data_IF_515839652843
#
_entry.id   IF_515839652843
#
_cell.length_a   1.000
_cell.length_b   1.000
_cell.length_c   1.000
_cell.angle_alpha   90.00
_cell.angle_beta   90.00
_cell.angle_gamma   90.00
#
_symmetry.space_group_name_H-M   'P 1'
#
loop_
_entity.id
_entity.type
_entity.pdbx_description
1 polymer ?
#
# COMPACT_ATOMS: atom_id res chain seq x y z
N UNK A 1 -48.53 15.98 -10.00
CA UNK A 1 -47.37 15.57 -10.35
C UNK A 1 -46.38 15.97 -10.60
N UNK A 2 -45.10 16.79 -10.03
CA UNK A 2 -44.36 17.49 -10.57
C UNK A 2 -42.92 17.25 -9.66
N UNK A 3 -42.74 16.03 -9.15
CA UNK A 3 -41.88 15.82 -8.21
C UNK A 3 -41.03 14.40 -8.13
N UNK A 4 -41.40 13.52 -9.22
CA UNK A 4 -40.40 12.80 -9.69
C UNK A 4 -39.45 13.02 -10.79
N UNK A 5 -39.46 13.67 -11.88
CA UNK A 5 -38.49 13.94 -12.31
C UNK A 5 -37.24 15.06 -11.80
N UNK A 6 -37.20 15.25 -10.64
CA UNK A 6 -36.32 16.00 -9.70
C UNK A 6 -35.13 14.58 -8.89
N UNK A 7 -35.47 13.62 -8.69
CA UNK A 7 -35.08 12.45 -8.02
C UNK A 7 -34.33 11.94 -9.08
N UNK A 8 -34.65 11.52 -10.19
CA UNK A 8 -34.14 10.61 -11.19
C UNK A 8 -32.71 11.47 -12.18
N UNK A 9 -32.97 12.94 -11.86
CA UNK A 9 -32.09 13.46 -12.23
C UNK A 9 -30.47 13.62 -11.45
N UNK A 10 -31.02 13.69 -9.93
CA UNK A 10 -30.03 13.77 -8.97
C UNK A 10 -29.52 12.12 -8.90
N UNK A 11 -30.07 11.51 -9.24
CA UNK A 11 -29.93 9.90 -8.98
C UNK A 11 -28.61 9.95 -10.21
N UNK A 12 -29.17 9.96 -11.11
CA UNK A 12 -28.11 10.16 -12.58
C UNK A 12 -26.44 10.89 -12.21
N UNK A 13 -26.62 12.09 -11.69
CA UNK A 13 -25.37 12.78 -11.42
C UNK A 13 -24.90 12.58 -9.85
N UNK A 14 -25.00 11.59 -8.99
CA UNK A 14 -24.26 10.91 -7.87
C UNK A 14 -23.67 9.68 -8.63
N UNK A 15 -24.06 8.84 -10.11
CA UNK A 15 -23.47 7.82 -10.17
C UNK A 15 -22.25 8.39 -11.04
N UNK A 16 -22.63 9.09 -11.59
CA UNK A 16 -21.25 9.85 -12.78
C UNK A 16 -19.77 10.47 -11.65
N UNK A 17 -20.69 11.08 -10.84
CA UNK A 17 -19.43 11.26 -9.57
C UNK A 17 -18.65 10.04 -9.18
N UNK A 18 -19.70 9.35 -8.86
CA UNK A 18 -18.96 8.02 -8.43
C UNK A 18 -18.25 7.37 -9.50
N UNK A 19 -18.68 6.88 -10.32
CA UNK A 19 -17.56 6.80 -11.74
C UNK A 19 -16.07 7.58 -12.00
N UNK A 20 -16.59 8.88 -11.90
CA UNK A 20 -15.29 9.69 -11.89
C UNK A 20 -14.20 9.58 -10.98
N UNK A 21 -14.98 9.83 -9.60
CA UNK A 21 -13.96 9.10 -8.42
C UNK A 21 -13.30 7.69 -8.70
N UNK A 22 -14.13 6.61 -9.23
CA UNK A 22 -13.30 5.33 -9.60
C UNK A 22 -12.18 5.16 -10.00
N UNK A 23 -12.59 6.09 -11.32
CA UNK A 23 -12.02 6.35 -12.17
C UNK A 23 -10.14 6.79 -11.78
N UNK A 24 -9.96 8.12 -11.00
CA UNK A 24 -9.16 8.47 -10.77
C UNK A 24 -8.47 7.69 -9.42
N UNK A 25 -9.23 6.70 -9.01
CA UNK A 25 -8.17 5.90 -7.51
C UNK A 25 -8.19 5.10 -8.57
N UNK A 26 -8.44 4.24 -8.97
CA UNK A 26 -7.72 3.37 -9.98
C UNK A 26 -6.35 3.76 -10.79
N UNK A 27 -6.48 5.21 -11.32
CA UNK A 27 -4.90 5.43 -11.85
C UNK A 27 -4.02 5.25 -10.57
N UNK A 28 -4.43 5.89 -9.36
CA UNK A 28 -3.76 5.82 -8.59
C UNK A 28 -3.17 4.97 -7.58
N UNK A 29 -4.20 3.81 -7.40
CA UNK A 29 -3.61 2.70 -7.22
C UNK A 29 -2.67 1.92 -8.46
N UNK A 30 -2.70 2.57 -9.37
CA UNK A 30 -1.06 1.92 -10.51
C UNK A 30 -0.40 2.52 -10.15
N UNK A 31 -0.37 4.16 -9.63
CA UNK A 31 1.34 4.79 -9.45
C UNK A 31 2.08 3.69 -7.91
N UNK A 32 0.61 3.56 -7.10
CA UNK A 32 1.05 3.03 -5.38
C UNK A 32 2.07 1.38 -5.53
N UNK A 33 1.28 1.03 -6.77
CA UNK A 33 1.80 -0.45 -7.16
C UNK A 33 3.45 -0.92 -7.85
N UNK A 34 3.77 0.62 -8.24
CA UNK A 34 5.41 0.81 -8.47
C UNK A 34 6.57 0.81 -7.24
N UNK A 35 7.42 0.13 -7.59
CA UNK A 35 8.25 0.14 -6.13
C UNK A 35 8.31 1.68 -6.32
N UNK A 36 8.61 1.87 -4.75
CA UNK A 36 9.60 3.30 -4.64
C UNK A 36 8.72 4.38 -4.94
N UNK A 37 7.43 3.77 -5.50
CA UNK A 37 6.31 5.27 -6.06
C UNK A 37 5.47 5.45 -4.49
N UNK A 38 4.82 6.65 -4.26
CA UNK A 38 3.80 6.75 -3.31
C UNK A 38 2.79 7.96 -3.50
N UNK A 39 1.71 7.13 -3.67
CA UNK A 39 0.63 7.51 -3.92
C UNK A 39 0.06 8.14 -3.01
N UNK A 40 -0.88 9.72 -2.58
CA UNK A 40 -1.39 10.22 -1.77
C UNK A 40 -3.26 9.97 -2.05
N UNK A 41 -3.88 9.72 -1.30
CA UNK A 41 -5.61 9.27 -0.87
C UNK A 41 -6.14 10.07 -0.12
N UNK A 42 -7.02 10.89 -0.95
CA UNK A 42 -8.29 11.78 0.21
C UNK A 42 -8.84 10.13 0.84
N UNK A 43 -9.71 11.14 1.97
CA UNK A 43 -10.71 10.36 2.62
C UNK A 43 -11.23 9.22 2.06
N UNK A 44 -12.16 10.26 1.35
CA UNK A 44 -13.13 9.13 0.46
C UNK A 44 -12.66 8.03 -0.61
N UNK A 45 -11.53 8.29 -0.78
CA UNK A 45 -10.56 7.76 -1.98
C UNK A 45 -9.98 6.16 -0.94
N UNK A 46 -9.18 7.11 -0.15
CA UNK A 46 -8.80 5.39 0.54
C UNK A 46 -10.15 4.64 1.32
N UNK A 47 -11.29 5.00 2.02
CA UNK A 47 -11.68 4.64 1.85
C UNK A 47 -12.74 3.20 0.62
N UNK A 48 -12.83 3.57 -0.49
CA UNK A 48 -12.80 3.20 -1.57
C UNK A 48 -11.95 2.12 -1.82
N UNK A 49 -10.70 2.98 -2.10
CA UNK A 49 -8.99 1.82 -1.76
C UNK A 49 -9.02 0.69 -1.10
N UNK A 50 -9.98 0.31 -0.30
CA UNK A 50 -10.26 -0.86 0.67
C UNK A 50 -8.87 -0.07 2.02
N UNK A 51 -8.50 0.89 2.12
CA UNK A 51 -8.36 1.38 3.42
C UNK A 51 -9.09 0.86 4.75
N UNK A 52 -8.83 -0.59 4.54
CA UNK A 52 -9.59 -1.22 6.03
C UNK A 52 -9.17 -0.36 7.39
N UNK A 53 -10.33 0.24 8.27
CA UNK A 53 -10.07 0.40 9.36
C UNK A 53 -9.60 -0.81 9.99
N UNK A 54 -8.83 -1.12 9.98
CA UNK A 54 -8.00 -1.86 10.81
C UNK A 54 -7.24 -1.24 12.00
N UNK A 55 -8.27 -1.80 12.94
CA UNK A 55 -7.53 -1.46 14.29
C UNK A 55 -5.58 -1.67 13.65
N UNK A 56 -5.21 -0.73 14.03
CA UNK A 56 -3.94 -1.06 13.98
C UNK A 56 -3.32 -2.15 14.96
N UNK A 57 -2.72 -3.40 14.64
CA UNK A 57 -2.90 -4.72 15.44
C UNK A 57 -2.43 -4.19 17.01
N UNK A 58 -3.01 -4.57 17.88
CA UNK A 58 -2.75 -4.05 18.96
C UNK A 58 -1.26 -5.11 19.55
N UNK A 59 -0.60 -4.76 20.71
CA UNK A 59 0.54 -4.93 21.15
C UNK A 59 0.29 -6.20 21.67
N UNK A 60 -0.63 -6.45 21.95
CA UNK A 60 -1.14 -7.78 22.64
C UNK A 60 -1.48 -9.17 21.27
N UNK A 61 -1.52 -8.91 20.55
CA UNK A 61 -2.48 -9.91 18.85
C UNK A 61 -0.69 -9.86 18.17
N UNK A 62 -0.05 -8.10 18.43
CA UNK A 62 1.35 -8.43 17.64
C UNK A 62 2.34 -9.45 17.97
N UNK A 63 2.15 -9.85 19.39
CA UNK A 63 3.06 -10.49 20.20
C UNK A 63 2.52 -12.05 19.82
N UNK A 64 0.75 -12.48 20.05
CA UNK A 64 0.75 -13.55 19.80
C UNK A 64 1.14 -14.05 18.28
N UNK A 65 1.21 -13.51 16.88
CA UNK A 65 1.76 -13.33 15.57
C UNK A 65 3.03 -13.57 15.81
N UNK A 66 3.90 -13.87 16.82
CA UNK A 66 5.26 -14.09 16.75
C UNK A 66 5.54 -15.79 16.64
N UNK A 67 5.06 -15.74 15.32
CA UNK A 67 6.29 -17.36 14.76
C UNK A 67 7.27 -17.48 15.47
N UNK A 68 7.62 -18.50 16.31
CA UNK A 68 8.82 -18.81 17.00
C UNK A 68 10.31 -18.67 16.43
N UNK A 69 10.22 -17.18 16.64
CA UNK A 69 11.82 -16.99 15.77
C UNK A 69 13.04 -17.57 16.49
N UNK A 70 12.84 -18.70 17.28
CA UNK A 70 13.82 -19.02 17.98
C UNK A 70 14.59 -20.43 16.68
N UNK A 71 13.89 -20.82 15.74
CA UNK A 71 13.78 -21.50 14.24
C UNK A 71 14.54 -20.82 13.57
N UNK A 72 14.34 -19.36 13.73
CA UNK A 72 14.95 -18.80 12.44
C UNK A 72 16.77 -17.62 12.96
N UNK A 73 16.55 -18.45 14.64
CA UNK A 73 17.68 -17.98 14.77
C UNK A 73 18.93 -18.64 14.94
N UNK A 74 18.70 -19.66 13.75
CA UNK A 74 19.53 -20.57 13.43
C UNK A 74 20.33 -19.43 12.56
N UNK A 75 22.05 -18.64 12.87
CA UNK A 75 22.77 -18.11 12.03
C UNK A 75 22.61 -18.01 10.81
N UNK A 76 22.06 -17.46 9.73
CA UNK A 76 22.32 -18.07 8.45
C UNK A 76 23.86 -17.72 8.17
N UNK A 77 24.14 -18.48 7.32
CA UNK A 77 25.66 -18.61 7.14
C UNK A 77 25.78 -17.12 6.06
N UNK A 78 26.53 -16.31 7.06
CA UNK A 78 26.65 -15.46 6.22
C UNK A 78 28.19 -15.46 5.41
N UNK A 79 27.19 -16.45 4.42
CA UNK A 79 28.42 -16.82 3.21
C UNK A 79 28.79 -15.21 2.66
N UNK A 80 30.51 -14.81 3.01
CA UNK A 80 31.06 -13.91 3.21
C UNK A 80 30.79 -12.90 2.19
N UNK A 81 30.62 -11.51 2.53
CA UNK A 81 30.95 -10.70 2.02
C UNK A 81 32.69 -10.33 2.06
N UNK A 82 32.93 -11.02 0.37
CA UNK A 82 33.88 -11.15 0.20
C UNK A 82 35.22 -9.48 0.54
N UNK A 83 35.59 -10.00 0.88
CA UNK A 83 36.69 -8.71 0.68
C UNK A 83 37.01 -8.91 -0.52
N UNK A 84 36.83 -7.87 -1.52
CA UNK A 84 37.30 -6.76 -2.45
C UNK A 84 38.57 -6.67 -1.79
N UNK A 85 39.76 -6.95 -1.71
CA UNK A 85 40.82 -6.73 -1.75
C UNK A 85 40.92 -5.95 -2.77
N UNK A 86 41.49 -4.27 -2.51
CA UNK A 86 41.67 -3.02 -3.48
C UNK A 86 43.14 -3.82 -4.16
N UNK A 87 43.31 -3.75 -5.36
CA UNK A 87 44.59 -4.18 -5.79
C UNK A 87 45.43 -3.19 -5.08
N UNK A 88 46.86 -3.67 -5.17
CA UNK A 88 47.55 -2.78 -4.93
C UNK A 88 48.07 -1.67 -5.79
N UNK A 89 47.86 -0.65 -5.25
CA UNK A 89 48.02 0.25 -5.88
C UNK A 89 49.76 0.33 -6.39
N UNK A 90 49.83 0.14 -7.94
CA UNK A 90 51.15 0.27 -8.43
C UNK A 90 52.04 1.21 -8.13
N UNK A 91 52.80 0.97 -7.23
CA UNK A 91 53.97 2.36 -6.95
C UNK A 91 55.17 1.64 -7.78
N UNK A 92 55.66 2.53 -8.63
CA UNK A 92 56.74 2.83 -9.33
C UNK A 92 58.14 1.59 -9.79
#
# INVERSE_FOLDING_TARGET
MKNENARDRQAGGAMAEEQAMAAILREKLGDAAIPGSRAEFAPDEAEQAGSFAEDAVDEHDAAAGVIDLAAASAPLPLTGSTNHERPAQVTD
#
